data_IF_489377611043
#
_entry.id   IF_489377611043
#
_cell.length_a   1.000
_cell.length_b   1.000
_cell.length_c   1.000
_cell.angle_alpha   90.00
_cell.angle_beta   90.00
_cell.angle_gamma   90.00
#
_symmetry.space_group_name_H-M   'P 1'
#
loop_
_entity.id
_entity.type
_entity.pdbx_description
1 polymer ?
#
# COMPACT_ATOMS: atom_id res chain seq x y z
N UNK A 1 41.04 8.58 -7.67
CA UNK A 1 39.62 8.14 -7.27
C UNK A 1 39.59 6.81 -7.36
N UNK A 2 40.28 5.81 -7.60
CA UNK A 2 39.65 4.29 -7.69
C UNK A 2 39.50 3.57 -6.64
N UNK A 3 40.58 3.81 -5.87
CA UNK A 3 40.89 2.56 -4.61
C UNK A 3 39.57 2.63 -3.96
N UNK A 4 38.78 3.92 -3.04
CA UNK A 4 37.54 3.71 -2.80
C UNK A 4 36.34 3.19 -3.30
N UNK A 5 35.80 3.37 -4.60
CA UNK A 5 35.08 3.11 -5.32
C UNK A 5 35.11 1.08 -5.66
N UNK A 6 36.47 0.92 -5.80
CA UNK A 6 36.93 -0.35 -6.20
C UNK A 6 36.68 -1.20 -4.54
N UNK A 7 37.13 -0.68 -3.35
CA UNK A 7 36.92 -1.59 -2.28
C UNK A 7 35.35 -1.44 -1.86
N UNK A 8 34.16 -0.62 -2.36
CA UNK A 8 32.66 -0.84 -2.41
C UNK A 8 32.51 -1.73 -3.48
N UNK A 9 33.16 -1.55 -4.88
CA UNK A 9 33.02 -3.00 -5.69
C UNK A 9 32.70 -3.90 -5.30
N UNK A 10 33.76 -4.27 -4.62
CA UNK A 10 33.82 -5.42 -3.90
C UNK A 10 33.32 -6.02 -2.92
N UNK A 11 32.76 -4.71 -2.04
CA UNK A 11 31.96 -5.44 -1.11
C UNK A 11 30.31 -5.98 -1.51
N UNK A 12 30.25 -5.46 -2.47
CA UNK A 12 28.79 -5.66 -3.71
C UNK A 12 28.97 -7.22 -4.10
N UNK A 13 30.00 -7.18 -4.69
CA UNK A 13 30.58 -8.39 -5.37
C UNK A 13 30.17 -9.69 -4.29
N UNK A 14 31.27 -9.59 -3.48
CA UNK A 14 30.86 -10.55 -2.26
C UNK A 14 29.15 -10.98 -1.70
N UNK A 15 28.72 -9.70 -1.87
CA UNK A 15 26.86 -10.33 -1.35
C UNK A 15 26.72 -10.42 -2.23
N UNK A 16 26.88 -10.18 -3.93
CA UNK A 16 25.90 -10.54 -4.87
C UNK A 16 26.16 -12.09 -5.08
N UNK A 17 27.65 -13.02 -4.96
CA UNK A 17 28.09 -14.32 -4.91
C UNK A 17 27.33 -14.80 -3.75
N UNK A 18 27.35 -14.37 -2.60
CA UNK A 18 26.88 -14.94 -1.69
C UNK A 18 25.08 -15.58 -1.64
N UNK A 19 24.67 -13.98 -2.64
CA UNK A 19 23.44 -14.45 -2.78
C UNK A 19 23.14 -15.45 -4.29
N UNK A 20 23.98 -15.75 -5.03
CA UNK A 20 24.20 -16.33 -6.51
C UNK A 20 23.62 -17.76 -5.50
N UNK A 21 24.75 -18.17 -5.01
CA UNK A 21 25.04 -19.34 -3.83
C UNK A 21 23.54 -19.86 -3.19
N UNK A 22 22.97 -18.94 -2.62
CA UNK A 22 21.35 -19.06 -2.11
C UNK A 22 20.68 -19.67 -3.05
N UNK A 23 20.12 -18.55 -4.36
CA UNK A 23 19.17 -19.24 -5.38
C UNK A 23 19.40 -19.96 -5.75
N UNK A 24 20.80 -20.55 -6.64
CA UNK A 24 21.28 -21.52 -6.54
C UNK A 24 20.62 -23.40 -5.88
N UNK A 25 21.12 -23.02 -4.24
CA UNK A 25 20.84 -24.21 -3.26
C UNK A 25 18.74 -23.41 -2.92
N UNK A 26 18.33 -22.93 -3.33
CA UNK A 26 16.86 -22.67 -3.09
C UNK A 26 16.27 -24.08 -3.81
N UNK A 27 15.72 -24.96 -2.53
CA UNK A 27 15.14 -26.56 -2.95
C UNK A 27 13.81 -26.53 -2.09
N UNK A 28 13.37 -28.03 -2.04
CA UNK A 28 12.22 -28.10 -1.46
C UNK A 28 12.00 -27.86 -0.15
N UNK A 29 13.25 -27.48 0.47
CA UNK A 29 13.18 -26.96 2.36
C UNK A 29 12.70 -25.53 2.18
N UNK A 30 12.22 -24.81 1.23
CA UNK A 30 11.85 -23.40 1.10
C UNK A 30 10.25 -23.73 0.61
N UNK A 31 10.02 -25.00 -0.40
CA UNK A 31 8.94 -24.84 -0.21
C UNK A 31 7.75 -25.89 0.86
N UNK A 32 8.58 -26.23 1.86
CA UNK A 32 7.90 -26.27 2.83
C UNK A 32 7.79 -25.08 3.92
N UNK A 33 8.72 -24.76 3.95
CA UNK A 33 8.79 -23.64 4.81
C UNK A 33 6.99 -22.15 4.23
N UNK A 34 7.37 -22.76 2.55
CA UNK A 34 6.34 -21.63 2.00
C UNK A 34 5.01 -22.44 2.70
N UNK A 35 4.73 -23.89 2.66
CA UNK A 35 3.50 -24.55 2.62
C UNK A 35 3.12 -24.37 4.11
N UNK A 36 4.16 -24.52 5.37
CA UNK A 36 4.14 -24.36 6.49
C UNK A 36 3.63 -23.16 6.86
N UNK A 37 3.68 -21.86 6.49
CA UNK A 37 3.40 -20.79 6.58
C UNK A 37 1.86 -20.03 6.04
N UNK A 38 1.91 -21.29 4.96
CA UNK A 38 0.15 -21.09 4.60
C UNK A 38 -0.55 -21.88 5.11
N UNK A 39 -0.42 -23.13 6.10
CA UNK A 39 -1.07 -23.67 6.37
C UNK A 39 -1.34 -22.86 7.92
N UNK A 40 -0.65 -22.73 8.47
CA UNK A 40 -0.35 -21.50 9.88
C UNK A 40 -1.25 -20.57 9.51
N UNK A 41 -1.54 -19.79 8.24
CA UNK A 41 -2.24 -18.54 7.97
C UNK A 41 -3.35 -19.16 7.87
N UNK A 42 -3.65 -20.13 7.00
CA UNK A 42 -4.90 -21.02 6.84
C UNK A 42 -5.57 -21.32 7.94
N UNK A 43 -5.25 -21.70 9.30
CA UNK A 43 -5.42 -21.80 10.51
C UNK A 43 -6.17 -20.68 11.45
N UNK A 44 -5.71 -19.49 10.91
CA UNK A 44 -5.45 -18.38 12.07
C UNK A 44 -4.91 -17.78 12.84
N UNK A 45 -3.45 -18.44 12.20
CA UNK A 45 -2.23 -18.54 12.89
C UNK A 45 -1.44 -17.49 12.39
N UNK A 46 -0.20 -16.95 12.62
CA UNK A 46 0.83 -16.00 12.55
C UNK A 46 2.44 -16.69 12.74
N UNK A 47 3.09 -15.85 11.75
CA UNK A 47 4.27 -15.75 11.66
C UNK A 47 5.12 -15.24 12.15
N UNK A 48 5.49 -15.58 13.69
CA UNK A 48 6.37 -15.47 14.39
C UNK A 48 7.56 -15.87 14.57
N UNK A 49 8.38 -14.28 14.36
CA UNK A 49 10.03 -14.30 13.80
C UNK A 49 10.54 -13.52 14.89
N UNK A 50 11.93 -14.43 14.98
CA UNK A 50 12.90 -14.21 16.27
C UNK A 50 13.90 -14.34 16.05
N UNK A 51 14.89 -13.41 16.24
CA UNK A 51 16.35 -13.35 16.13
C UNK A 51 17.08 -12.37 17.02
N UNK A 52 18.45 -12.21 16.94
CA UNK A 52 19.68 -11.01 17.83
C UNK A 52 20.09 -10.30 17.08
N UNK A 53 20.32 -9.21 17.73
CA UNK A 53 21.55 -8.01 17.23
C UNK A 53 20.94 -8.25 15.46
N UNK A 54 21.92 -7.90 14.41
CA UNK A 54 21.36 -7.60 13.38
C UNK A 54 20.50 -8.61 12.15
N UNK A 55 20.56 -9.82 13.00
CA UNK A 55 19.44 -10.77 12.03
C UNK A 55 18.33 -10.51 12.78
N UNK A 56 17.61 -9.82 14.00
CA UNK A 56 16.76 -9.62 14.59
C UNK A 56 16.72 -8.06 13.87
N UNK A 57 17.16 -7.35 13.45
CA UNK A 57 16.91 -5.92 12.55
C UNK A 57 15.92 -6.40 11.24
N UNK A 58 16.64 -7.65 10.47
CA UNK A 58 16.31 -8.13 9.64
C UNK A 58 15.19 -8.45 9.62
N UNK A 59 14.64 -9.81 10.75
CA UNK A 59 13.90 -10.29 11.28
C UNK A 59 12.67 -9.16 11.42
N UNK A 60 12.62 -8.03 11.73
CA UNK A 60 11.73 -6.84 11.86
C UNK A 60 11.37 -6.47 10.77
N UNK A 61 12.12 -6.66 9.95
CA UNK A 61 11.33 -5.90 8.65
C UNK A 61 11.09 -7.36 7.68
N UNK A 62 11.35 -7.83 8.02
CA UNK A 62 10.61 -9.49 7.46
C UNK A 62 9.02 -9.28 7.73
N UNK A 63 9.17 -9.18 9.13
CA UNK A 63 7.95 -9.09 9.91
C UNK A 63 6.77 -8.18 9.12
N UNK A 64 7.59 -6.84 9.42
CA UNK A 64 6.96 -5.88 8.97
C UNK A 64 6.44 -6.10 6.57
N UNK A 65 7.47 -6.81 6.23
CA UNK A 65 7.05 -6.86 5.38
C UNK A 65 5.84 -7.81 4.68
N UNK A 66 5.72 -9.34 5.38
CA UNK A 66 4.40 -9.86 5.41
C UNK A 66 3.59 -9.48 6.26
N UNK A 67 3.18 -8.94 7.53
CA UNK A 67 1.78 -8.12 7.91
C UNK A 67 1.59 -7.30 6.35
N UNK A 68 2.32 -6.25 5.76
CA UNK A 68 2.09 -5.55 4.62
C UNK A 68 2.00 -6.15 3.67
N UNK A 69 2.13 -7.02 3.18
CA UNK A 69 1.66 -7.96 2.01
C UNK A 69 -0.03 -9.03 2.77
N UNK A 70 -0.52 -9.37 3.48
CA UNK A 70 -1.57 -9.69 3.62
C UNK A 70 -1.47 -11.35 4.92
N UNK A 71 0.20 -11.37 5.17
CA UNK A 71 0.71 -12.83 5.91
C UNK A 71 0.51 -12.10 7.42
N UNK A 72 -0.21 -12.12 8.11
CA UNK A 72 -0.29 -11.74 9.49
C UNK A 72 1.33 -12.43 10.37
N UNK A 73 1.95 -11.48 10.65
CA UNK A 73 3.29 -11.61 10.93
C UNK A 73 3.66 -10.78 12.45
N UNK A 74 4.67 -10.97 13.34
CA UNK A 74 5.09 -10.40 13.95
C UNK A 74 6.33 -10.83 14.29
N UNK A 75 7.21 -9.73 15.01
CA UNK A 75 8.73 -9.99 15.41
C UNK A 75 8.75 -10.02 17.17
N UNK A 76 9.08 -11.41 17.78
CA UNK A 76 9.42 -11.46 19.03
C UNK A 76 10.77 -11.39 19.20
N UNK A 77 11.27 -10.71 20.40
CA UNK A 77 12.28 -10.50 20.79
C UNK A 77 13.20 -11.93 21.76
N UNK A 78 14.05 -12.08 21.51
CA UNK A 78 14.11 -13.69 21.94
C UNK A 78 14.50 -13.53 23.50
N UNK A 79 15.06 -12.38 23.86
CA UNK A 79 15.51 -11.77 25.68
C UNK A 79 14.05 -11.09 26.19
N UNK A 80 13.25 -10.77 25.36
CA UNK A 80 11.15 -10.01 26.37
C UNK A 80 11.19 -11.30 26.44
N UNK A 81 10.95 -12.95 25.45
CA UNK A 81 10.57 -13.75 25.02
C UNK A 81 10.42 -14.62 26.73
N UNK A 82 11.92 -14.33 26.88
CA UNK A 82 12.15 -15.17 28.12
C UNK A 82 11.63 -14.19 29.61
N UNK A 83 11.30 -13.09 29.48
CA UNK A 83 10.70 -12.06 30.54
C UNK A 83 8.54 -11.85 30.34
N UNK A 84 8.55 -12.83 29.90
CA UNK A 84 7.06 -12.80 29.40
C UNK A 84 6.28 -13.03 28.32
N UNK A 85 6.81 -12.36 27.18
CA UNK A 85 6.50 -12.15 25.58
C UNK A 85 6.49 -13.74 25.18
N UNK A 86 6.49 -14.82 25.38
CA UNK A 86 6.47 -15.86 25.01
C UNK A 86 4.84 -16.45 25.08
N UNK A 87 4.16 -15.69 25.64
CA UNK A 87 2.85 -15.42 25.73
C UNK A 87 1.94 -15.08 24.15
N UNK A 88 2.69 -14.22 23.24
CA UNK A 88 2.63 -14.26 22.18
C UNK A 88 2.56 -15.34 21.30
N UNK A 89 2.97 -16.63 21.73
CA UNK A 89 2.57 -17.90 20.38
C UNK A 89 2.10 -18.67 21.02
N UNK A 90 1.04 -19.07 19.95
CA UNK A 90 -0.23 -19.91 19.62
C UNK A 90 -0.21 -20.68 19.24
N UNK A 91 -1.19 -22.13 19.62
CA UNK A 91 -1.07 -23.68 18.61
C UNK A 91 -1.04 -23.40 17.53
N UNK A 92 -1.80 -22.40 16.94
CA UNK A 92 -1.75 -22.23 15.79
C UNK A 92 -0.14 -21.51 14.88
N UNK A 93 0.81 -20.89 15.45
CA UNK A 93 1.47 -20.12 15.04
C UNK A 93 2.46 -21.25 14.19
N UNK A 94 3.76 -20.10 14.07
CA UNK A 94 4.79 -20.93 12.98
C UNK A 94 5.91 -20.34 13.76
N UNK A 95 7.43 -21.21 14.35
CA UNK A 95 8.18 -19.84 14.54
C UNK A 95 9.61 -19.66 13.64
N UNK A 96 9.94 -18.42 12.94
CA UNK A 96 10.49 -18.37 12.27
C UNK A 96 11.94 -18.08 12.95
N UNK A 97 13.08 -18.91 12.74
CA UNK A 97 14.55 -18.51 13.90
C UNK A 97 15.38 -18.11 13.02
N UNK A 98 16.20 -16.82 13.29
CA UNK A 98 17.01 -16.39 12.77
C UNK A 98 18.24 -16.07 13.53
N UNK A 99 19.15 -17.19 12.95
CA UNK A 99 20.89 -17.24 13.48
C UNK A 99 21.69 -17.88 12.49
N UNK A 100 22.81 -17.01 11.92
CA UNK A 100 23.67 -17.60 10.96
C UNK A 100 24.37 -18.49 11.43
N UNK A 101 24.99 -18.32 12.52
CA UNK A 101 25.63 -19.55 13.63
C UNK A 101 24.79 -20.67 13.64
N UNK A 102 23.32 -20.69 14.09
CA UNK A 102 22.57 -21.61 15.13
C UNK A 102 23.00 -21.90 16.29
N UNK A 103 23.48 -21.24 16.95
CA UNK A 103 24.25 -21.02 18.06
C UNK A 103 23.96 -19.74 19.04
N UNK A 104 23.25 -19.18 18.52
CA UNK A 104 22.95 -17.71 19.44
C UNK A 104 22.26 -18.10 21.00
N UNK A 105 23.25 -17.83 22.01
CA UNK A 105 22.74 -18.34 23.20
C UNK A 105 21.43 -17.72 23.80
N UNK A 106 20.56 -16.59 23.15
CA UNK A 106 19.76 -15.58 23.78
C UNK A 106 18.48 -16.94 22.86
N UNK A 107 18.50 -17.26 21.47
CA UNK A 107 17.68 -17.50 20.91
C UNK A 107 16.89 -18.81 21.24
N UNK A 108 18.32 -19.41 21.40
CA UNK A 108 18.02 -21.09 21.58
C UNK A 108 17.09 -21.67 23.00
N UNK A 109 16.93 -20.66 24.01
CA UNK A 109 16.14 -20.63 25.48
C UNK A 109 14.50 -21.15 24.91
N UNK A 110 14.37 -20.04 24.00
CA UNK A 110 12.72 -19.96 23.16
C UNK A 110 12.04 -21.01 22.64
N UNK A 111 13.43 -22.14 22.39
CA UNK A 111 13.10 -22.98 21.40
C UNK A 111 12.03 -24.45 21.99
N UNK A 112 12.69 -24.80 23.39
CA UNK A 112 11.49 -25.63 24.13
C UNK A 112 10.12 -25.23 24.48
N UNK A 113 10.14 -23.78 24.75
CA UNK A 113 8.66 -23.56 24.71
C UNK A 113 7.53 -23.27 23.46
N UNK A 114 8.29 -22.97 22.41
CA UNK A 114 7.49 -23.18 20.70
C UNK A 114 7.38 -25.27 20.58
N UNK A 115 8.26 -25.80 21.30
CA UNK A 115 7.54 -27.57 21.16
C UNK A 115 7.13 -28.05 22.52
N UNK A 116 6.70 -26.96 23.51
CA UNK A 116 5.75 -27.58 24.38
C UNK A 116 4.47 -26.89 23.55
N UNK A 117 4.00 -26.39 22.70
CA UNK A 117 2.74 -25.69 22.09
C UNK A 117 2.52 -26.24 20.87
N UNK A 118 3.43 -27.05 20.33
CA UNK A 118 3.55 -28.01 19.50
C UNK A 118 3.67 -26.74 17.91
N UNK A 119 4.51 -25.97 18.54
CA UNK A 119 4.67 -24.84 17.58
C UNK A 119 5.53 -25.13 16.16
N UNK A 120 5.63 -25.60 15.08
CA UNK A 120 6.16 -25.97 13.92
C UNK A 120 7.67 -24.28 13.83
N UNK A 121 8.73 -25.44 14.17
CA UNK A 121 9.84 -24.29 14.09
C UNK A 121 10.76 -24.54 12.83
N UNK A 122 10.59 -23.27 12.16
CA UNK A 122 11.82 -22.95 10.70
C UNK A 122 12.94 -22.61 11.17
N UNK A 123 14.04 -22.84 11.34
CA UNK A 123 15.59 -22.27 11.16
C UNK A 123 15.88 -21.73 9.63
N UNK A 124 16.72 -20.01 9.82
CA UNK A 124 17.41 -19.56 8.73
C UNK A 124 18.63 -19.86 9.06
N UNK A 125 19.47 -20.52 8.68
CA UNK A 125 20.62 -20.53 9.44
C UNK A 125 22.11 -20.68 8.10
N UNK A 126 23.05 -20.53 8.58
CA UNK A 126 24.46 -20.65 7.59
C UNK A 126 24.89 -22.13 8.13
N UNK A 127 24.26 -23.17 9.44
CA UNK A 127 24.82 -23.76 10.13
C UNK A 127 24.17 -25.28 9.86
N UNK A 128 23.85 -25.71 8.97
CA UNK A 128 22.53 -27.01 8.90
C UNK A 128 22.93 -28.02 10.02
N UNK A 129 24.26 -27.70 11.41
CA UNK A 129 24.34 -28.76 11.79
C UNK A 129 24.19 -28.62 13.54
N UNK A 130 23.93 -27.33 13.10
CA UNK A 130 23.91 -26.04 14.74
C UNK A 130 22.52 -26.64 15.62
N UNK A 131 22.84 -26.51 16.34
CA UNK A 131 21.49 -26.65 17.64
C UNK A 131 20.51 -25.98 17.40
N UNK A 132 20.60 -24.54 16.90
CA UNK A 132 19.30 -24.25 16.40
C UNK A 132 18.60 -25.54 14.93
N UNK A 133 19.10 -25.83 14.02
CA UNK A 133 18.82 -26.29 13.02
C UNK A 133 18.23 -28.07 13.55
N UNK A 134 18.56 -28.32 14.44
CA UNK A 134 18.26 -30.06 15.13
C UNK A 134 17.29 -29.58 16.07
N UNK A 135 16.63 -28.27 16.39
CA UNK A 135 15.33 -27.90 17.20
C UNK A 135 14.43 -27.99 15.99
N UNK A 136 14.54 -27.04 14.70
CA UNK A 136 13.55 -27.11 13.60
C UNK A 136 13.40 -28.11 12.90
N UNK A 137 12.04 -28.12 13.10
CA UNK A 137 10.66 -28.93 11.58
C UNK A 137 11.53 -28.66 10.13
N UNK A 138 11.78 -27.34 10.11
CA UNK A 138 12.52 -26.76 8.36
C UNK A 138 13.40 -26.02 8.19
N UNK A 139 14.93 -26.51 7.95
CA UNK A 139 15.54 -25.81 8.11
C UNK A 139 16.60 -25.35 6.64
N UNK A 140 16.19 -23.74 6.45
CA UNK A 140 16.82 -23.34 5.32
C UNK A 140 17.89 -22.73 5.06
N UNK A 141 18.98 -23.61 4.94
CA UNK A 141 20.42 -22.79 4.66
C UNK A 141 20.97 -21.85 3.94
N UNK A 142 21.64 -20.96 4.77
CA UNK A 142 22.39 -20.19 4.15
C UNK A 142 24.14 -19.89 3.16
N UNK A 143 24.41 -20.47 2.68
CA UNK A 143 25.63 -21.08 2.02
C UNK A 143 26.24 -19.70 1.20
N UNK A 144 26.83 -18.71 2.36
CA UNK A 144 26.97 -17.22 2.08
C UNK A 144 28.39 -17.31 1.20
N UNK A 145 29.09 -18.57 1.95
CA UNK A 145 30.74 -18.90 1.89
C UNK A 145 31.48 -17.59 2.61
N UNK A 146 31.40 -16.25 2.72
CA UNK A 146 32.30 -15.37 3.55
C UNK A 146 31.10 -14.18 3.94
N UNK A 147 31.42 -13.16 4.79
CA UNK A 147 31.25 -12.14 5.12
C UNK A 147 31.69 -10.70 4.16
N UNK A 148 30.97 -10.07 3.48
CA UNK A 148 31.69 -8.82 2.73
C UNK A 148 33.04 -8.18 3.94
N UNK A 149 32.38 -8.23 4.88
CA UNK A 149 34.00 -7.30 6.05
C UNK A 149 35.11 -8.21 5.72
N UNK A 150 36.34 -7.18 5.90
CA UNK A 150 37.69 -7.88 5.44
C UNK A 150 37.90 -8.98 6.58
N UNK A 151 37.77 -8.85 7.57
CA UNK A 151 37.51 -9.93 9.17
C UNK A 151 36.95 -10.93 8.90
N UNK A 152 36.08 -10.70 7.85
CA UNK A 152 34.48 -11.93 7.84
C UNK A 152 33.99 -12.26 9.24
N UNK A 153 33.99 -11.28 10.09
CA UNK A 153 32.90 -11.03 11.41
C UNK A 153 31.97 -10.29 11.20
N UNK A 154 31.71 -8.72 10.58
CA UNK A 154 30.90 -8.14 10.89
C UNK A 154 29.72 -8.55 9.61
N UNK A 155 28.68 -9.14 9.91
CA UNK A 155 27.06 -9.44 9.34
C UNK A 155 27.09 -8.79 8.37
N UNK A 156 27.05 -9.05 7.00
CA UNK A 156 26.86 -7.65 5.93
C UNK A 156 26.56 -8.80 5.04
N UNK A 157 26.97 -9.94 4.02
CA UNK A 157 26.42 -10.99 2.85
C UNK A 157 25.29 -11.69 3.78
N UNK A 158 25.58 -12.36 5.17
CA UNK A 158 24.63 -12.84 5.93
C UNK A 158 23.52 -12.54 6.17
N UNK A 159 23.54 -11.00 6.38
CA UNK A 159 22.52 -10.02 6.71
C UNK A 159 21.27 -9.92 5.59
N UNK A 160 22.43 -9.39 4.33
CA UNK A 160 21.41 -9.39 3.21
C UNK A 160 20.77 -10.46 2.28
N UNK A 161 21.66 -11.70 2.62
CA UNK A 161 20.82 -13.18 1.93
C UNK A 161 19.64 -13.31 3.04
N UNK A 162 19.77 -12.70 4.32
CA UNK A 162 18.74 -13.76 5.08
C UNK A 162 17.20 -12.07 5.03
N UNK A 163 17.61 -11.02 4.50
CA UNK A 163 16.64 -10.11 3.70
C UNK A 163 16.06 -10.67 2.73
N UNK A 164 16.98 -11.38 1.79
CA UNK A 164 16.61 -11.80 0.45
C UNK A 164 15.22 -13.08 0.44
N UNK A 165 15.52 -13.82 1.29
CA UNK A 165 14.88 -15.18 1.59
C UNK A 165 13.59 -14.67 2.60
N UNK A 166 13.93 -13.53 3.32
CA UNK A 166 12.88 -13.13 3.98
C UNK A 166 11.57 -12.10 2.58
N UNK A 167 11.98 -11.78 1.80
CA UNK A 167 11.48 -11.21 0.92
C UNK A 167 10.63 -12.29 -0.29
N UNK A 168 11.63 -13.12 -0.64
CA UNK A 168 10.83 -14.17 -1.61
C UNK A 168 9.99 -14.89 -0.82
N UNK A 169 9.69 -15.24 0.36
CA UNK A 169 9.11 -15.99 1.29
C UNK A 169 7.73 -14.80 1.66
N UNK A 170 7.85 -13.58 1.66
CA UNK A 170 6.64 -12.54 1.55
C UNK A 170 5.47 -12.34 0.18
N UNK A 171 6.61 -12.49 -0.64
CA UNK A 171 6.55 -12.37 -2.45
C UNK A 171 5.58 -13.60 -2.90
N UNK A 172 6.12 -14.78 -2.40
CA UNK A 172 5.30 -16.09 -2.83
C UNK A 172 4.31 -16.90 -2.17
N UNK A 173 4.01 -15.71 -0.63
CA UNK A 173 3.10 -16.37 0.08
C UNK A 173 2.04 -14.68 -0.41
N UNK A 174 2.43 -13.73 -0.58
CA UNK A 174 1.63 -13.07 -0.97
C UNK A 174 0.32 -13.34 -2.64
N UNK A 175 1.35 -14.18 -3.62
CA UNK A 175 0.83 -14.84 -4.93
C UNK A 175 -0.15 -16.01 -4.56
N UNK A 176 0.29 -16.72 -3.65
CA UNK A 176 -0.29 -17.73 -3.69
C UNK A 176 -1.58 -17.70 -2.70
N UNK A 177 -1.47 -17.00 -1.97
CA UNK A 177 -2.98 -16.24 -1.21
C UNK A 177 -3.90 -15.33 -2.16
N UNK A 178 -3.55 -15.25 -3.25
CA UNK A 178 -4.47 -14.13 -3.94
C UNK A 178 -4.46 -13.13 -3.69
N UNK A 179 -3.41 -12.02 -3.10
CA UNK A 179 -3.18 -10.67 -2.73
C UNK A 179 -3.68 -9.81 -3.42
N UNK A 180 -4.73 -8.69 -3.33
CA UNK A 180 -4.87 -7.93 -4.54
C UNK A 180 -4.34 -6.49 -4.02
N UNK A 181 -4.39 -5.89 -5.16
CA UNK A 181 -3.79 -4.43 -4.87
C UNK A 181 -5.00 -3.71 -4.05
N UNK A 182 -6.14 -4.17 -3.76
CA UNK A 182 -7.41 -3.33 -3.29
C UNK A 182 -6.74 -4.12 -2.09
N UNK A 183 -6.32 -5.69 -1.60
CA UNK A 183 -6.12 -5.79 0.05
C UNK A 183 -5.12 -4.85 0.58
N UNK A 184 -4.25 -4.53 -0.49
CA UNK A 184 -2.77 -3.54 -0.37
C UNK A 184 -3.25 -2.20 0.08
N UNK A 185 -4.52 -1.71 -0.73
CA UNK A 185 -4.76 -0.24 0.15
C UNK A 185 -5.75 -0.32 1.04
N UNK A 186 -5.82 -1.68 1.56
CA UNK A 186 -6.81 -1.42 2.75
C UNK A 186 -5.46 -1.35 3.85
N UNK A 187 -4.48 -2.00 4.26
CA UNK A 187 -3.49 -2.59 4.95
C UNK A 187 -2.49 -1.12 4.71
N UNK A 188 -2.99 -0.07 3.92
CA UNK A 188 -2.20 1.29 3.79
C UNK A 188 -2.61 2.52 3.70
N UNK A 189 -3.76 2.27 4.50
CA UNK A 189 -4.72 3.63 4.20
C UNK A 189 -4.09 5.07 4.07
N UNK A 190 -3.05 5.33 4.72
CA UNK A 190 -2.40 6.01 4.39
C UNK A 190 -1.29 7.13 3.51
N UNK A 191 -1.12 5.45 2.76
CA UNK A 191 -0.67 5.62 1.69
C UNK A 191 -1.09 6.38 -0.04
N UNK A 192 -0.55 7.30 -0.74
CA UNK A 192 -1.42 7.25 -2.32
C UNK A 192 -2.05 6.33 -2.64
N UNK A 193 -1.40 4.85 -2.61
CA UNK A 193 -2.10 3.82 -3.42
C UNK A 193 -3.74 3.39 -2.45
N UNK A 194 -3.28 3.77 -1.04
CA UNK A 194 -4.16 2.90 -0.11
C UNK A 194 -5.43 4.26 -0.24
N UNK A 195 -5.45 5.65 -0.73
CA UNK A 195 -6.48 6.67 -0.90
C UNK A 195 -6.83 6.66 -2.12
N UNK A 196 -6.28 6.26 -3.18
CA UNK A 196 -6.64 6.21 -4.55
C UNK A 196 -7.67 4.63 -4.69
N UNK A 197 -7.31 3.93 -3.85
CA UNK A 197 -8.34 2.81 -3.63
C UNK A 197 -9.02 2.77 -2.73
N UNK A 198 -9.58 3.82 -1.75
CA UNK A 198 -10.83 3.82 -0.81
C UNK A 198 -11.24 4.95 -0.42
N UNK A 199 -11.05 5.69 -1.47
CA UNK A 199 -11.60 7.08 -1.55
C UNK A 199 -13.12 7.17 -2.74
N UNK A 200 -14.32 7.30 -2.27
CA UNK A 200 -15.45 7.39 -3.26
C UNK A 200 -15.38 8.97 -3.41
N UNK A 201 -15.98 9.18 -5.06
CA UNK A 201 -16.23 10.14 -4.92
C UNK A 201 -16.86 11.18 -4.32
N UNK A 202 -18.26 10.59 -3.21
CA UNK A 202 -18.47 11.23 -2.05
C UNK A 202 -17.95 12.32 -0.90
N UNK A 203 -16.51 11.09 -0.70
CA UNK A 203 -15.22 11.87 0.01
C UNK A 203 -14.48 13.05 -0.61
N UNK A 204 -14.46 13.35 -1.62
CA UNK A 204 -13.92 14.23 -2.28
C UNK A 204 -14.80 15.39 -3.44
N UNK A 205 -16.25 15.16 -3.56
CA UNK A 205 -16.86 16.16 -4.07
C UNK A 205 -17.48 17.18 -2.74
N UNK A 206 -17.26 18.37 -3.49
CA UNK A 206 -18.06 19.58 -3.31
C UNK A 206 -20.05 18.97 -2.99
N UNK A 207 -20.19 19.42 -1.94
CA UNK A 207 -22.29 19.41 -1.69
C UNK A 207 -22.66 20.65 -1.36
N UNK A 208 -23.97 20.29 -1.11
CA UNK A 208 -24.59 21.79 -0.59
C UNK A 208 -24.62 22.09 0.89
N UNK A 209 -23.43 21.43 1.59
CA UNK A 209 -23.30 21.58 2.98
C UNK A 209 -22.25 22.54 2.78
N UNK A 210 -21.50 22.48 2.14
CA UNK A 210 -20.07 23.28 1.74
C UNK A 210 -20.50 25.13 1.07
N UNK A 211 -21.85 24.75 0.88
CA UNK A 211 -21.97 26.69 -0.26
C UNK A 211 -21.62 26.54 -1.00
N UNK A 212 -20.29 25.53 -1.87
CA UNK A 212 -19.83 25.77 -2.78
C UNK A 212 -20.62 25.01 -4.18
N UNK A 213 -21.55 24.40 -4.04
CA UNK A 213 -22.12 23.96 -5.10
C UNK A 213 -23.01 25.03 -5.66
N UNK A 214 -23.06 25.61 -6.45
CA UNK A 214 -24.10 26.31 -7.01
C UNK A 214 -25.10 25.69 -8.48
N UNK A 215 -26.12 25.67 -7.79
CA UNK A 215 -27.39 25.28 -8.97
C UNK A 215 -28.08 26.40 -9.29
N UNK A 216 -28.17 26.57 -10.43
CA UNK A 216 -29.36 27.46 -11.40
C UNK A 216 -30.14 26.49 -12.19
N UNK A 217 -31.50 27.54 -12.58
CA UNK A 217 -32.80 26.60 -13.83
C UNK A 217 -32.01 27.27 -14.79
N UNK A 218 -32.69 26.61 -16.09
CA UNK A 218 -32.25 26.87 -17.24
C UNK A 218 -32.55 28.63 -17.76
N UNK A 219 -33.85 29.15 -16.99
CA UNK A 219 -34.34 30.47 -17.57
C UNK A 219 -32.76 31.58 -16.64
N UNK A 220 -32.52 30.78 -15.66
CA UNK A 220 -31.57 32.25 -14.85
C UNK A 220 -30.68 32.63 -15.95
N UNK A 221 -30.89 34.09 -15.60
CA UNK A 221 -29.74 35.07 -16.59
C UNK A 221 -28.53 34.86 -16.36
N UNK A 222 -27.40 35.12 -17.41
CA UNK A 222 -26.40 34.55 -17.16
C UNK A 222 -25.53 35.74 -16.35
N UNK A 223 -25.96 36.93 -16.15
CA UNK A 223 -25.54 38.15 -15.02
C UNK A 223 -26.06 37.12 -13.53
N UNK A 224 -27.20 36.56 -13.25
CA UNK A 224 -27.75 36.59 -11.88
C UNK A 224 -26.83 35.17 -11.46
N UNK A 225 -26.30 34.21 -13.31
CA UNK A 225 -25.60 32.98 -13.02
C UNK A 225 -24.24 33.10 -12.32
N UNK A 226 -23.65 34.22 -12.80
CA UNK A 226 -21.74 34.77 -12.65
C UNK A 226 -22.33 35.71 -11.31
N UNK A 227 -23.21 35.76 -10.94
CA UNK A 227 -23.05 36.71 -9.21
C UNK A 227 -23.58 35.40 -8.04
N UNK A 228 -24.11 34.18 -8.53
CA UNK A 228 -24.18 32.97 -7.82
C UNK A 228 -22.77 32.14 -8.11
N UNK A 229 -22.18 32.47 -8.85
CA UNK A 229 -20.81 31.77 -8.81
C UNK A 229 -19.58 31.94 -8.14
N UNK A 230 -19.77 33.74 -8.43
CA UNK A 230 -18.88 34.61 -7.24
C UNK A 230 -19.26 34.77 -6.06
N UNK A 231 -20.48 34.38 -5.41
CA UNK A 231 -20.72 34.07 -3.99
C UNK A 231 -20.76 32.62 -3.53
N UNK A 232 -20.56 31.92 -4.47
CA UNK A 232 -20.34 30.42 -4.31
C UNK A 232 -18.08 30.47 -4.38
N UNK A 233 -18.24 31.32 -4.45
CA UNK A 233 -16.36 31.27 -5.10
C UNK A 233 -16.07 29.82 -5.75
N UNK A 234 -16.90 29.69 -6.73
CA UNK A 234 -16.76 28.34 -8.01
C UNK A 234 -16.59 28.70 -9.33
N UNK A 235 -15.94 28.47 -9.84
CA UNK A 235 -15.37 28.65 -11.47
C UNK A 235 -17.31 28.05 -12.20
N UNK A 236 -18.12 27.73 -11.80
CA UNK A 236 -19.40 27.15 -12.71
C UNK A 236 -19.98 26.97 -11.91
N UNK A 237 -21.26 26.88 -12.92
CA UNK A 237 -22.85 26.59 -12.34
C UNK A 237 -23.71 25.45 -12.62
N UNK A 238 -23.93 24.62 -11.73
CA UNK A 238 -24.79 23.81 -12.71
C UNK A 238 -26.38 23.80 -13.20
N UNK A 239 -26.51 23.63 -13.80
CA UNK A 239 -28.04 24.14 -14.43
C UNK A 239 -28.54 22.90 -14.50
N UNK A 240 -29.86 23.15 -13.78
CA UNK A 240 -30.84 22.04 -13.32
C UNK A 240 -32.41 22.59 -13.73
N UNK A 241 -33.12 21.26 -14.04
CA UNK A 241 -34.81 21.53 -14.02
C UNK A 241 -34.97 21.83 -12.41
N UNK A 242 -36.69 21.87 -12.40
CA UNK A 242 -37.41 22.17 -11.21
C UNK A 242 -37.23 20.99 -10.25
N UNK A 243 -36.86 20.03 -10.72
CA UNK A 243 -36.96 18.23 -9.73
C UNK A 243 -35.23 18.33 -9.29
N UNK A 244 -34.20 19.45 -9.38
CA UNK A 244 -32.90 19.03 -9.58
C UNK A 244 -32.52 18.26 -10.49
N UNK A 245 -32.60 17.60 -11.15
CA UNK A 245 -31.98 16.76 -12.30
C UNK A 245 -31.00 17.44 -13.70
N UNK A 246 -30.19 17.10 -13.94
CA UNK A 246 -28.80 17.53 -14.69
C UNK A 246 -29.41 17.94 -15.83
N UNK A 247 -29.71 19.06 -16.19
CA UNK A 247 -29.47 19.48 -17.69
C UNK A 247 -28.36 19.97 -18.29
N UNK A 248 -27.40 21.04 -17.66
CA UNK A 248 -25.82 21.54 -18.09
C UNK A 248 -25.00 21.98 -17.37
N UNK A 249 -23.65 22.41 -17.53
CA UNK A 249 -23.03 23.39 -16.57
C UNK A 249 -22.61 24.16 -17.37
N UNK A 250 -22.61 25.50 -16.76
CA UNK A 250 -21.89 27.13 -17.56
C UNK A 250 -20.89 27.22 -16.24
N UNK A 251 -19.56 27.55 -17.27
CA UNK A 251 -18.34 28.48 -16.56
C UNK A 251 -17.57 29.71 -16.84
N UNK A 252 -16.43 29.61 -16.28
CA UNK A 252 -15.96 30.74 -16.69
C UNK A 252 -15.45 30.73 -17.82
N UNK A 253 -15.10 29.69 -18.45
CA UNK A 253 -14.62 29.69 -19.66
C UNK A 253 -16.09 30.16 -20.92
N UNK A 254 -17.51 29.26 -20.32
CA UNK A 254 -18.30 29.39 -21.70
C UNK A 254 -18.64 30.83 -21.64
N UNK A 255 -18.25 31.49 -20.61
CA UNK A 255 -18.59 33.17 -20.64
C UNK A 255 -17.53 33.99 -21.52
N UNK A 256 -16.67 33.38 -21.26
CA UNK A 256 -14.89 34.33 -22.15
C UNK A 256 -15.16 34.52 -23.69
N UNK A 257 -15.64 32.68 -23.67
CA UNK A 257 -16.11 32.80 -25.13
C UNK A 257 -17.26 33.20 -25.69
N UNK A 258 -17.83 33.76 -25.12
CA UNK A 258 -19.56 34.98 -25.63
C UNK A 258 -18.95 35.95 -25.10
N UNK A 259 -18.07 36.38 -24.46
CA UNK A 259 -18.20 37.84 -23.77
C UNK A 259 -18.02 39.14 -24.90
N UNK A 260 -18.06 38.74 -26.27
CA UNK A 260 -18.10 39.61 -27.72
C UNK A 260 -19.98 39.85 -27.52
N UNK A 261 -20.78 39.16 -27.13
CA UNK A 261 -22.45 39.38 -26.94
C UNK A 261 -22.90 40.34 -26.29
N UNK A 262 -22.91 41.42 -26.14
CA UNK A 262 -23.56 42.24 -25.65
C UNK A 262 -24.38 42.48 -24.94
N UNK A 263 -25.73 40.75 -25.33
CA UNK A 263 -26.76 40.66 -24.77
C UNK A 263 -26.73 39.85 -23.85
N UNK A 264 -25.16 38.76 -23.57
CA UNK A 264 -24.93 37.98 -23.30
C UNK A 264 -25.38 37.71 -21.31
N UNK A 265 -25.45 38.86 -20.52
CA UNK A 265 -25.88 38.84 -19.44
C UNK A 265 -27.33 38.94 -19.08
N UNK A 266 -28.27 39.94 -20.36
CA UNK A 266 -29.67 39.64 -19.99
C UNK A 266 -30.19 38.20 -20.24
N UNK A 267 -29.43 37.35 -21.37
CA UNK A 267 -29.84 36.24 -21.89
C UNK A 267 -29.73 35.00 -20.77
N UNK A 268 -30.97 33.81 -20.62
CA UNK A 268 -30.89 33.05 -19.96
C UNK A 268 -29.97 31.86 -20.47
N UNK A 269 -29.16 31.22 -19.04
CA UNK A 269 -27.83 30.63 -18.93
C UNK A 269 -28.17 29.49 -19.88
N UNK A 270 -29.15 28.68 -20.27
CA UNK A 270 -29.38 27.58 -21.33
C UNK A 270 -28.83 27.99 -22.81
N UNK A 271 -28.77 29.01 -23.29
CA UNK A 271 -28.02 29.22 -23.95
C UNK A 271 -26.78 29.40 -24.69
N UNK A 272 -25.98 29.20 -23.21
CA UNK A 272 -24.22 29.08 -23.22
C UNK A 272 -24.11 28.17 -22.79
N UNK A 273 -24.74 27.54 -22.23
CA UNK A 273 -24.32 25.91 -21.25
C UNK A 273 -23.75 25.13 -22.33
N UNK A 274 -23.22 24.51 -21.39
CA UNK A 274 -22.75 23.00 -22.07
C UNK A 274 -23.69 22.04 -21.65
N UNK A 275 -24.81 21.86 -22.61
CA UNK A 275 -25.58 20.31 -22.32
C UNK A 275 -24.79 18.97 -22.03
N UNK A 276 -25.52 18.01 -21.16
CA UNK A 276 -24.86 17.08 -21.34
C UNK A 276 -23.58 16.91 -20.17
N UNK A 277 -23.07 17.98 -19.77
CA UNK A 277 -21.43 17.65 -19.16
C UNK A 277 -21.24 16.81 -18.27
N UNK A 278 -19.63 16.47 -18.50
CA UNK A 278 -18.95 14.94 -17.77
C UNK A 278 -19.60 14.99 -16.41
N UNK A 279 -20.51 13.85 -15.82
CA UNK A 279 -20.80 13.54 -15.05
C UNK A 279 -20.24 12.10 -14.76
N UNK A 280 -20.31 11.66 -12.88
CA UNK A 280 -19.81 10.52 -12.18
C UNK A 280 -21.14 10.61 -11.51
N UNK A 281 -21.19 8.87 -10.82
CA UNK A 281 -22.19 8.86 -9.78
C UNK A 281 -21.22 8.92 -8.47
N UNK A 282 -21.67 9.11 -7.62
CA UNK A 282 -21.21 9.45 -6.37
C UNK A 282 -20.91 7.98 -5.20
N UNK A 283 -21.28 6.81 -5.93
CA UNK A 283 -20.63 5.41 -5.02
C UNK A 283 -19.14 4.96 -6.45
N UNK A 284 -19.07 5.88 -7.27
CA UNK A 284 -17.53 5.33 -8.04
C UNK A 284 -16.42 5.79 -7.26
N UNK A 285 -15.18 5.81 -7.24
CA UNK A 285 -13.73 5.83 -6.85
C UNK A 285 -13.18 7.07 -7.59
N UNK A 286 -12.59 7.46 -6.44
CA UNK A 286 -11.92 9.05 -7.01
C UNK A 286 -11.28 9.16 -8.11
N UNK A 287 -10.47 7.93 -7.78
CA UNK A 287 -9.16 7.60 -9.21
C UNK A 287 -9.83 7.91 -10.57
N UNK A 288 -11.25 7.29 -10.75
CA UNK A 288 -11.56 7.65 -11.75
C UNK A 288 -12.46 8.90 -12.58
N UNK A 289 -12.50 9.69 -11.36
CA UNK A 289 -12.41 11.13 -11.52
C UNK A 289 -11.00 11.73 -12.04
N UNK A 290 -9.94 11.54 -11.84
CA UNK A 290 -9.10 12.31 -11.99
C UNK A 290 -8.54 11.56 -13.68
N UNK A 291 -8.48 10.06 -13.85
CA UNK A 291 -8.91 9.79 -15.53
C UNK A 291 -9.80 10.69 -16.16
N UNK A 292 -11.06 10.69 -15.56
CA UNK A 292 -11.53 11.67 -16.82
C UNK A 292 -11.46 13.24 -16.70
N UNK A 293 -10.81 13.62 -15.91
CA UNK A 293 -10.62 15.03 -15.95
C UNK A 293 -8.99 15.02 -17.07
N UNK A 294 -8.34 14.19 -16.64
CA UNK A 294 -6.88 14.14 -18.07
C UNK A 294 -7.68 13.48 -19.39
N UNK A 295 -8.47 12.95 -19.41
CA UNK A 295 -9.11 12.70 -20.90
C UNK A 295 -9.96 13.41 -21.36
N UNK A 296 -10.79 13.97 -20.44
CA UNK A 296 -11.39 14.79 -21.47
C UNK A 296 -10.89 16.50 -20.89
N UNK A 297 -10.00 16.29 -20.51
CA UNK A 297 -9.98 18.39 -20.26
C UNK A 297 -10.43 18.90 -19.69
N UNK A 298 -11.55 18.24 -18.75
CA UNK A 298 -12.36 19.07 -18.10
C UNK A 298 -11.89 19.76 -16.12
N UNK A 299 -12.17 20.65 -16.35
CA UNK A 299 -11.77 21.61 -14.64
C UNK A 299 -13.09 20.72 -13.53
N UNK A 300 -14.10 21.05 -14.69
CA UNK A 300 -15.40 20.76 -13.24
C UNK A 300 -16.14 18.96 -13.57
N UNK A 301 -16.50 18.54 -13.07
CA UNK A 301 -16.65 16.96 -13.03
C UNK A 301 -18.10 16.85 -12.07
N UNK A 302 -19.76 17.05 -12.94
CA UNK A 302 -20.67 16.94 -12.03
C UNK A 302 -20.71 15.66 -11.11
N UNK A 303 -21.89 15.53 -9.89
CA UNK A 303 -21.78 14.33 -9.48
C UNK A 303 -23.60 14.02 -9.40
N UNK A 304 -23.74 13.29 -9.98
CA UNK A 304 -25.13 12.56 -9.47
C UNK A 304 -25.44 11.57 -9.09
N UNK A 305 -26.54 11.23 -8.60
CA UNK A 305 -27.33 9.84 -7.65
C UNK A 305 -28.03 9.09 -9.49
N UNK A 306 -28.69 7.98 -8.91
CA UNK A 306 -29.03 7.04 -10.10
C UNK A 306 -30.40 7.93 -10.55
N UNK A 307 -31.25 8.70 -10.03
CA UNK A 307 -32.09 9.49 -10.31
C UNK A 307 -31.59 10.34 -11.80
N UNK A 308 -30.61 11.02 -11.49
CA UNK A 308 -29.69 11.89 -12.15
C UNK A 308 -30.16 13.52 -11.56
N UNK A 309 -30.32 13.28 -10.11
CA UNK A 309 -29.84 14.27 -9.26
C UNK A 309 -28.78 14.73 -8.99
N UNK A 310 -28.51 16.12 -9.36
CA UNK A 310 -27.22 16.74 -9.02
C UNK A 310 -27.10 16.72 -7.38
N UNK A 311 -26.17 15.83 -7.01
CA UNK A 311 -26.01 16.24 -5.40
C UNK A 311 -24.30 16.70 -5.08
N UNK A 312 -23.70 16.50 -5.81
CA UNK A 312 -22.19 17.37 -5.72
C UNK A 312 -21.09 18.05 -7.27
N UNK A 313 -20.79 18.34 -6.56
CA UNK A 313 -19.21 18.48 -8.21
C UNK A 313 -18.10 18.19 -7.33
N UNK A 314 -16.97 17.32 -8.32
CA UNK A 314 -15.52 17.61 -8.06
C UNK A 314 -14.73 18.93 -9.00
N UNK A 315 -13.96 19.70 -8.22
CA UNK A 315 -13.40 20.59 -9.09
C UNK A 315 -12.14 20.03 -8.99
N UNK A 316 -11.17 20.18 -9.82
CA UNK A 316 -9.60 19.47 -10.23
C UNK A 316 -8.69 20.75 -9.31
N UNK A 317 -9.28 21.84 -8.35
CA UNK A 317 -8.33 22.48 -7.89
C UNK A 317 -8.12 22.24 -6.59
N UNK A 318 -9.46 21.13 -6.17
CA UNK A 318 -9.38 20.64 -4.87
C UNK A 318 -8.38 19.30 -4.82
N UNK A 319 -8.29 18.34 -5.92
CA UNK A 319 -7.70 17.44 -6.02
C UNK A 319 -6.06 17.43 -5.10
N UNK A 320 -5.23 18.09 -5.50
CA UNK A 320 -3.81 18.50 -5.15
C UNK A 320 -4.22 17.98 -3.97
N UNK A 321 -4.99 18.67 -3.03
CA UNK A 321 -4.79 18.70 -1.31
C UNK A 321 -4.96 17.33 -0.74
N UNK A 322 -5.77 16.22 -1.89
CA UNK A 322 -5.77 14.94 -1.22
C UNK A 322 -4.92 13.73 -1.37
N UNK A 323 -3.69 14.02 -1.99
CA UNK A 323 -2.38 13.58 -2.17
C UNK A 323 -2.92 12.55 -2.85
N UNK A 324 -3.99 12.28 -4.22
CA UNK A 324 -4.22 10.97 -4.77
C UNK A 324 -3.19 10.43 -5.90
N UNK A 325 -2.13 11.21 -6.11
CA UNK A 325 -0.87 11.02 -6.68
C UNK A 325 0.41 11.17 -6.14
#
# INVERSE_FOLDING_TARGET
MSHILDKARNVIDLELEGIRRIREQLGGEFELLVNACRTTLDKGGKIVISGIGKSGHIGYKIAATLASTGSPAIFLHPVEAMHGDLGILQTNDILLALSYSGETDELLPILPSAKRLDIPIAAITGNPDSKLAKWSNIVIPMPIGKEACPFNLAPTTSTTALLIIGDALAMVLLDIRGFTMKDFGRLHPGGAIGRSMTLKVTDIMRSDSDHRLVKVTSSTTVKETILAMTKGRTGCAIVVNKQGKLLGIFTDGDFRRNAGDLSILNSPVKKFMTENPVSVFSDQMAVNVLKLIESKQVDDIVVIDRDNLVIGIVDSQDLPGLKLM
#
